data_IF_667810939175
#
_entry.id   IF_667810939175
#
_cell.length_a   1.000
_cell.length_b   1.000
_cell.length_c   1.000
_cell.angle_alpha   90.00
_cell.angle_beta   90.00
_cell.angle_gamma   90.00
#
_symmetry.space_group_name_H-M   'P 1'
#
loop_
_entity.id
_entity.type
_entity.pdbx_description
1 polymer ?
#
# COMPACT_ATOMS: atom_id res chain seq x y z
N UNK A 1 -8.88 -2.06 24.37
CA UNK A 1 -8.39 -2.37 22.55
C UNK A 1 -6.96 -2.40 22.11
N UNK A 2 -6.29 -3.52 22.41
CA UNK A 2 -4.52 -3.32 21.78
C UNK A 2 -4.43 -3.02 20.56
N UNK A 3 -4.07 -2.03 20.28
CA UNK A 3 -3.03 -1.58 19.44
C UNK A 3 -2.11 -1.73 18.65
N UNK A 4 -2.48 -2.83 17.47
CA UNK A 4 -0.86 -3.90 17.08
C UNK A 4 0.34 -3.20 17.28
N UNK A 5 1.32 -2.85 17.35
CA UNK A 5 2.24 -2.14 17.47
C UNK A 5 2.54 -2.22 16.01
N UNK A 6 2.32 -1.00 15.22
CA UNK A 6 2.55 -1.47 13.66
C UNK A 6 3.97 -0.81 13.45
N UNK A 7 5.11 -1.46 12.43
CA UNK A 7 5.85 -1.18 12.09
C UNK A 7 6.43 0.10 11.99
N UNK A 8 7.01 0.96 12.71
CA UNK A 8 7.49 2.73 12.45
C UNK A 8 9.07 2.91 11.80
N UNK A 9 9.19 1.88 11.02
CA UNK A 9 11.38 1.57 10.68
C UNK A 9 11.30 1.85 9.52
N UNK A 10 12.20 1.65 9.03
CA UNK A 10 13.04 1.89 7.82
C UNK A 10 12.27 0.57 6.97
N UNK A 11 12.15 1.08 5.42
CA UNK A 11 11.70 0.48 3.99
C UNK A 11 12.58 -0.61 3.69
N UNK A 12 12.44 -2.39 3.95
CA UNK A 12 13.54 -3.22 3.50
C UNK A 12 13.53 -2.89 1.87
N UNK A 13 14.53 -3.32 0.97
CA UNK A 13 14.22 -3.18 -0.40
C UNK A 13 13.49 -4.06 -0.90
N UNK A 14 13.22 -5.57 -0.24
CA UNK A 14 11.60 -6.38 -0.37
C UNK A 14 10.56 -6.06 -0.36
N UNK A 15 10.15 -5.09 0.81
CA UNK A 15 9.22 -3.95 0.97
C UNK A 15 9.07 -3.02 0.20
N UNK A 16 9.91 -2.53 -0.48
CA UNK A 16 9.41 -1.96 -1.52
C UNK A 16 9.46 -2.63 -2.66
N UNK A 17 9.85 -3.49 -3.32
CA UNK A 17 9.69 -4.68 -4.33
C UNK A 17 8.11 -4.98 -4.04
N UNK A 18 7.77 -5.39 -3.07
CA UNK A 18 6.39 -6.43 -2.59
C UNK A 18 5.23 -4.99 -2.80
N UNK A 19 5.57 -3.71 -2.30
CA UNK A 19 4.65 -2.51 -2.29
C UNK A 19 4.62 -2.32 -3.81
N UNK A 20 5.52 -1.94 -4.80
CA UNK A 20 5.24 -1.59 -6.08
C UNK A 20 4.45 -2.99 -6.50
N UNK A 21 5.07 -4.27 -6.42
CA UNK A 21 4.27 -5.28 -7.09
C UNK A 21 2.79 -5.57 -7.14
N UNK A 22 2.67 -5.00 -5.48
CA UNK A 22 1.10 -5.58 -4.82
C UNK A 22 0.07 -4.15 -4.87
N UNK A 23 0.99 -2.91 -4.85
CA UNK A 23 0.37 -1.76 -4.72
C UNK A 23 -0.81 -1.46 -5.64
N UNK A 24 -0.05 -1.71 -6.99
CA UNK A 24 -0.88 -1.91 -8.56
C UNK A 24 -2.45 -2.33 -8.48
N UNK A 25 -2.20 -3.65 -7.75
CA UNK A 25 -3.42 -4.38 -7.84
C UNK A 25 -4.14 -4.58 -6.65
N UNK A 26 -3.73 -4.13 -5.53
CA UNK A 26 -4.45 -4.47 -4.11
C UNK A 26 -4.42 -2.52 -3.72
N UNK A 27 -5.64 -2.57 -2.62
CA UNK A 27 -6.08 -1.49 -1.56
C UNK A 27 -5.01 -1.42 -0.61
N UNK A 28 -4.36 -0.01 -0.42
CA UNK A 28 -2.99 0.00 0.13
C UNK A 28 -3.53 -0.18 1.51
N UNK A 29 -5.01 -0.53 2.39
CA UNK A 29 -5.61 -0.57 3.83
C UNK A 29 -5.20 -2.25 3.64
N UNK A 30 -5.38 -2.88 2.56
CA UNK A 30 -5.21 -4.60 2.83
C UNK A 30 -3.48 -4.61 2.46
N UNK A 31 -2.66 -3.84 1.71
CA UNK A 31 -1.63 -3.50 1.59
C UNK A 31 -0.79 -3.82 3.19
N UNK A 32 -1.20 -2.52 3.32
CA UNK A 32 -0.90 -2.03 5.14
C UNK A 32 -1.33 -3.50 5.86
N UNK A 33 -2.58 -4.27 5.69
CA UNK A 33 -2.15 -5.16 7.05
C UNK A 33 -1.26 -6.49 6.28
N UNK A 34 -0.80 -6.02 5.32
CA UNK A 34 0.15 -7.59 4.86
C UNK A 34 0.96 -7.37 5.24
N UNK A 35 1.94 -5.99 5.06
CA UNK A 35 2.96 -6.04 5.78
C UNK A 35 3.11 -5.44 6.92
N UNK A 36 1.95 -5.72 7.87
CA UNK A 36 1.42 -4.59 9.10
C UNK A 36 2.34 -3.56 9.76
N UNK A 37 1.79 -2.96 8.64
CA UNK A 37 2.26 -1.45 8.71
C UNK A 37 0.98 -0.58 8.50
N UNK A 38 1.33 1.06 9.08
CA UNK A 38 -0.03 2.35 8.85
C UNK A 38 -0.03 2.26 7.41
N UNK A 39 -1.54 2.56 7.48
CA UNK A 39 -2.06 2.36 6.02
C UNK A 39 -1.39 3.65 5.76
N UNK A 40 -1.54 5.20 6.47
CA UNK A 40 -1.10 6.30 5.75
C UNK A 40 0.88 6.52 5.68
N UNK A 41 1.38 5.06 6.26
CA UNK A 41 2.94 5.16 5.95
C UNK A 41 2.75 4.51 4.43
N UNK A 42 2.55 3.49 4.22
CA UNK A 42 2.40 2.87 3.11
C UNK A 42 2.03 3.72 2.00
N UNK A 43 1.12 4.44 2.52
CA UNK A 43 0.08 5.89 1.42
C UNK A 43 1.07 6.49 0.97
N UNK A 44 2.39 7.23 2.03
CA UNK A 44 3.20 7.91 1.81
C UNK A 44 4.70 7.68 1.20
N UNK A 45 4.64 6.21 1.31
CA UNK A 45 6.20 5.55 0.79
C UNK A 45 5.96 5.33 -1.00
N UNK A 46 4.01 5.14 -1.11
CA UNK A 46 3.69 5.23 -2.40
C UNK A 46 3.78 6.24 -3.55
N UNK A 47 3.33 7.25 -2.42
CA UNK A 47 3.26 9.03 -3.17
C UNK A 47 4.80 9.39 -3.45
N UNK A 48 6.17 8.95 -2.23
CA UNK A 48 7.35 9.23 -2.24
C UNK A 48 8.46 8.31 -3.92
N UNK A 49 7.63 7.52 -3.87
CA UNK A 49 7.81 6.17 -5.03
C UNK A 49 7.17 6.67 -6.12
N UNK A 50 6.25 7.67 -5.98
CA UNK A 50 5.45 8.37 -7.56
C UNK A 50 4.84 6.96 -7.88
N UNK A 51 4.02 5.84 -7.20
CA UNK A 51 3.68 4.78 -7.60
C UNK A 51 2.02 5.04 -7.76
N UNK A 52 1.54 4.61 -8.95
CA UNK A 52 0.36 4.92 -9.25
C UNK A 52 -0.71 3.56 -9.21
N UNK A 53 -1.73 3.49 -8.69
CA UNK A 53 -2.53 2.35 -8.87
C UNK A 53 -2.79 2.05 -10.31
N UNK A 54 -3.03 0.88 -10.81
CA UNK A 54 -2.48 0.70 -12.22
C UNK A 54 -4.52 1.08 -13.09
N UNK A 55 -4.35 1.44 -13.73
CA UNK A 55 -5.84 1.75 -15.22
C UNK A 55 -6.67 0.27 -14.76
N UNK A 56 -6.33 -0.64 -14.38
CA UNK A 56 -7.33 -1.62 -13.76
C UNK A 56 -8.01 -1.75 -12.92
N UNK A 57 -7.79 -1.32 -12.22
CA UNK A 57 -7.75 -0.97 -10.54
C UNK A 57 -8.65 0.72 -10.33
N UNK A 58 -8.22 1.49 -11.11
CA UNK A 58 -8.68 2.47 -11.48
C UNK A 58 -9.83 2.57 -11.93
N UNK A 59 -9.88 2.00 -12.97
CA UNK A 59 -11.05 1.65 -13.69
C UNK A 59 -12.58 0.47 -13.37
N UNK A 60 -11.89 -0.37 -12.63
CA UNK A 60 -12.86 -0.80 -11.68
C UNK A 60 -13.40 0.19 -10.20
N UNK A 61 -12.83 0.85 -9.96
CA UNK A 61 -13.36 1.77 -8.80
C UNK A 61 -14.44 2.72 -9.72
N UNK A 62 -13.95 2.92 -10.95
CA UNK A 62 -14.47 4.24 -11.83
C UNK A 62 -15.82 3.80 -12.01
N UNK A 63 -16.00 2.10 -12.50
CA UNK A 63 -17.38 1.54 -13.45
C UNK A 63 -18.37 0.76 -11.88
N UNK A 64 -18.07 1.28 -10.71
CA UNK A 64 -18.81 1.30 -9.59
C UNK A 64 -19.32 2.44 -9.36
N UNK A 65 -20.05 3.49 -9.98
CA UNK A 65 -21.09 4.30 -10.08
C UNK A 65 -21.94 4.19 -9.98
#
# INVERSE_FOLDING_TARGET
MAKKKLITGIWSKEEIKILKKMFCNIATKELAKKLNRKSKSVEAKASQLGLKKTMKYLKKMWLSK
#
